data_IF_331403004080
#
_entry.id   IF_331403004080
#
_cell.length_a   1.000
_cell.length_b   1.000
_cell.length_c   1.000
_cell.angle_alpha   90.00
_cell.angle_beta   90.00
_cell.angle_gamma   90.00
#
_symmetry.space_group_name_H-M   'P 1'
#
loop_
_entity.id
_entity.type
_entity.pdbx_description
1 polymer ?
#
# COMPACT_ATOMS: atom_id res chain seq x y z
N UNK A 1 -19.91 2.20 -28.83
CA UNK A 1 -19.69 1.19 -27.52
C UNK A 1 -19.21 1.49 -26.20
N UNK A 2 -19.06 1.77 -25.52
CA UNK A 2 -18.06 2.11 -24.25
C UNK A 2 -17.94 0.19 -23.42
N UNK A 3 -17.29 -0.21 -23.24
CA UNK A 3 -16.32 -1.18 -22.71
C UNK A 3 -15.95 -1.10 -21.22
N UNK A 4 -17.06 -1.28 -20.78
CA UNK A 4 -16.89 -1.14 -19.18
C UNK A 4 -15.63 -1.69 -18.51
N UNK A 5 -14.53 -1.32 -18.00
CA UNK A 5 -13.39 -1.61 -17.40
C UNK A 5 -14.10 -2.22 -16.27
N UNK A 6 -13.43 -3.24 -16.10
CA UNK A 6 -13.95 -4.23 -14.28
C UNK A 6 -13.57 -3.30 -13.35
N UNK A 7 -13.90 -3.41 -11.81
CA UNK A 7 -13.47 -2.44 -11.14
C UNK A 7 -11.71 -3.04 -10.59
N UNK A 8 -11.33 -1.82 -10.52
CA UNK A 8 -9.56 -2.38 -9.74
C UNK A 8 -9.98 -2.88 -8.35
N UNK A 9 -10.99 -2.65 -8.02
CA UNK A 9 -11.19 -3.87 -6.85
C UNK A 9 -11.55 -4.95 -6.89
N UNK A 10 -12.42 -5.51 -7.93
CA UNK A 10 -12.28 -6.89 -8.25
C UNK A 10 -11.15 -8.07 -8.31
N UNK A 11 -10.82 -8.13 -7.59
CA UNK A 11 -10.04 -9.67 -7.35
C UNK A 11 -10.36 -10.74 -7.95
N UNK A 12 -9.65 -11.14 -8.40
CA UNK A 12 -10.07 -12.77 -9.12
C UNK A 12 -10.02 -13.81 -8.02
N UNK A 13 -10.16 -14.90 -7.28
CA UNK A 13 -10.12 -16.02 -6.51
C UNK A 13 -8.78 -16.32 -6.06
N UNK A 14 -8.05 -16.64 -6.90
CA UNK A 14 -6.59 -16.63 -7.23
C UNK A 14 -5.56 -15.57 -6.62
N UNK A 15 -5.96 -14.25 -6.58
CA UNK A 15 -5.36 -12.69 -6.37
C UNK A 15 -5.86 -13.01 -5.03
N UNK A 16 -6.84 -13.11 -4.01
CA UNK A 16 -7.57 -13.36 -3.21
C UNK A 16 -6.54 -14.21 -2.38
N UNK A 17 -6.78 -15.37 -2.31
CA UNK A 17 -6.51 -15.99 -1.90
C UNK A 17 -4.60 -16.47 -1.41
N UNK A 18 -4.00 -15.45 -2.86
CA UNK A 18 -2.56 -15.28 -2.42
C UNK A 18 -2.37 -14.00 -1.78
N UNK A 19 -3.52 -12.71 -1.20
CA UNK A 19 -2.98 -11.50 -0.19
C UNK A 19 -3.16 -12.43 0.99
N UNK A 20 -4.28 -13.25 1.26
CA UNK A 20 -4.54 -14.09 2.40
C UNK A 20 -3.51 -14.23 2.98
N UNK A 21 -2.99 -15.72 2.38
CA UNK A 21 -1.79 -16.27 2.21
C UNK A 21 -0.13 -15.71 2.80
N UNK A 22 0.15 -14.20 2.00
CA UNK A 22 0.91 -12.98 2.22
C UNK A 22 0.30 -12.47 3.56
N UNK A 23 -0.31 -12.42 3.78
CA UNK A 23 -1.24 -11.45 5.30
C UNK A 23 -0.82 -12.30 6.75
N UNK A 24 -0.81 -13.80 6.50
CA UNK A 24 -0.44 -14.66 7.52
C UNK A 24 0.84 -14.92 7.85
N UNK A 25 1.95 -14.13 7.12
CA UNK A 25 3.35 -14.47 7.70
C UNK A 25 3.57 -13.56 8.45
N UNK A 26 4.85 -13.62 9.39
CA UNK A 26 5.20 -13.01 9.84
C UNK A 26 5.97 -11.40 9.39
N UNK A 27 5.66 -10.52 10.18
CA UNK A 27 5.49 -9.07 9.93
C UNK A 27 6.95 -8.76 10.13
N UNK A 28 7.81 -7.79 9.38
CA UNK A 28 9.20 -7.72 9.47
C UNK A 28 8.94 -6.29 9.50
N UNK A 29 8.19 -5.49 9.23
CA UNK A 29 8.43 -4.19 9.40
C UNK A 29 6.81 -3.50 9.81
N UNK A 30 6.80 -2.83 10.88
CA UNK A 30 5.16 -2.40 10.82
C UNK A 30 5.56 -0.43 10.72
N UNK A 31 4.82 -0.14 10.04
CA UNK A 31 5.27 1.55 9.98
C UNK A 31 3.35 2.25 10.57
N UNK A 32 3.46 2.91 11.09
CA UNK A 32 2.52 3.39 11.94
C UNK A 32 2.69 5.33 11.44
N UNK A 33 2.16 6.40 10.80
CA UNK A 33 1.35 7.49 10.62
C UNK A 33 2.86 8.06 10.03
N UNK A 34 3.29 7.56 9.16
CA UNK A 34 4.51 8.14 8.02
C UNK A 34 3.92 9.38 7.85
N UNK A 35 4.71 10.38 8.23
CA UNK A 35 4.96 11.68 7.45
C UNK A 35 6.44 12.16 7.69
N UNK A 36 6.57 12.77 6.31
CA UNK A 36 7.91 13.06 5.36
C UNK A 36 7.33 14.39 4.71
N UNK A 37 8.11 15.18 5.60
CA UNK A 37 7.69 16.21 4.88
C UNK A 37 9.50 17.13 4.35
N UNK A 38 9.40 17.99 3.16
CA UNK A 38 10.88 17.97 2.54
C UNK A 38 10.57 19.84 2.37
N UNK A 39 11.96 20.76 2.35
CA UNK A 39 12.26 21.83 2.85
C UNK A 39 13.04 22.10 1.47
N UNK A 40 11.87 22.93 0.49
CA UNK A 40 12.65 23.75 -0.68
C UNK A 40 12.66 25.29 -0.73
N UNK A 41 13.18 25.93 -1.71
CA UNK A 41 13.36 27.36 -1.58
C UNK A 41 12.00 28.36 -1.43
N UNK A 42 10.90 27.07 -1.93
CA UNK A 42 9.68 27.82 -2.36
C UNK A 42 8.66 27.44 -1.43
N UNK A 43 9.10 26.75 0.03
CA UNK A 43 8.60 26.40 0.70
C UNK A 43 8.78 24.35 1.21
N UNK A 44 7.96 24.60 2.51
CA UNK A 44 7.67 22.97 2.41
C UNK A 44 6.73 22.07 2.01
N UNK A 45 7.32 20.77 1.69
CA UNK A 45 6.35 19.67 1.15
C UNK A 45 5.89 18.53 1.55
N UNK A 46 4.84 18.52 1.81
CA UNK A 46 4.19 17.19 2.40
C UNK A 46 4.37 16.05 1.20
N UNK A 47 5.80 14.61 1.30
CA UNK A 47 5.68 13.94 0.78
C UNK A 47 5.16 13.01 0.92
N UNK A 48 5.36 11.91 2.32
CA UNK A 48 4.38 11.36 3.07
C UNK A 48 3.55 11.79 3.67
N UNK A 49 2.08 11.63 3.92
CA UNK A 49 1.03 11.84 4.89
C UNK A 49 0.38 10.81 5.76
N UNK A 50 0.78 10.96 6.87
CA UNK A 50 0.17 9.86 7.87
C UNK A 50 -0.07 8.10 6.98
N UNK A 51 1.21 7.76 6.30
CA UNK A 51 1.21 6.82 5.57
C UNK A 51 1.16 5.31 7.11
N UNK A 52 0.66 4.26 6.67
CA UNK A 52 0.33 3.31 7.76
C UNK A 52 0.79 2.00 6.89
N UNK A 53 1.29 0.96 7.00
CA UNK A 53 1.36 0.07 6.47
C UNK A 53 2.61 -0.79 7.06
N UNK A 54 2.50 -2.73 6.66
CA UNK A 54 3.13 -3.58 7.38
C UNK A 54 3.45 -4.65 6.17
N UNK A 55 4.72 -4.60 6.59
CA UNK A 55 5.62 -5.71 5.16
C UNK A 55 5.47 -7.02 6.15
N UNK A 56 5.39 -8.19 5.13
CA UNK A 56 5.33 -9.10 5.01
C UNK A 56 5.97 -9.90 5.24
N UNK A 57 7.29 -11.04 5.64
CA UNK A 57 8.39 -11.52 5.08
C UNK A 57 8.10 -12.58 4.01
N UNK A 58 9.00 -12.07 2.74
CA UNK A 58 8.87 -12.98 1.41
C UNK A 58 10.10 -14.28 1.82
N UNK A 59 9.71 -15.16 1.46
CA UNK A 59 10.55 -16.31 0.78
C UNK A 59 11.63 -16.26 1.44
#
# INVERSE_FOLDING_TARGET
MTNPLPSHLDQSPAVAARFAALRQRPVVLDVDGLTRVFDSEEGSHTALDRISFQVFRRE
#
